data_IF_578809268675
#
_entry.id   IF_578809268675
#
_cell.length_a   1.000
_cell.length_b   1.000
_cell.length_c   1.000
_cell.angle_alpha   90.00
_cell.angle_beta   90.00
_cell.angle_gamma   90.00
#
_symmetry.space_group_name_H-M   'P 1'
#
loop_
_entity.id
_entity.type
_entity.pdbx_description
1 polymer ?
#
# COMPACT_ATOMS: atom_id res chain seq x y z
N UNK A 1 21.91 -52.20 -34.79
CA UNK A 1 20.30 -51.75 -34.62
C UNK A 1 19.89 -51.90 -33.22
N UNK A 2 19.80 -50.98 -32.79
CA UNK A 2 19.39 -50.37 -31.51
C UNK A 2 18.16 -49.21 -31.87
N UNK A 3 17.39 -49.90 -31.66
CA UNK A 3 15.97 -48.60 -31.35
C UNK A 3 15.82 -47.29 -30.63
N UNK A 4 15.50 -46.30 -31.35
CA UNK A 4 15.25 -44.63 -29.90
C UNK A 4 13.97 -45.10 -30.21
N UNK A 5 13.96 -44.29 -28.42
CA UNK A 5 12.50 -44.62 -28.03
C UNK A 5 11.94 -42.92 -28.10
N UNK A 6 10.83 -43.10 -28.39
CA UNK A 6 9.57 -41.59 -28.79
C UNK A 6 9.36 -41.86 -27.74
N UNK A 7 9.75 -40.16 -27.14
CA UNK A 7 9.07 -39.67 -26.21
C UNK A 7 8.24 -38.50 -26.17
N UNK A 8 6.98 -38.54 -26.05
CA UNK A 8 5.75 -37.69 -26.24
C UNK A 8 6.08 -36.47 -26.09
N UNK A 9 5.80 -35.27 -26.76
CA UNK A 9 5.71 -34.10 -26.46
C UNK A 9 4.15 -34.26 -25.20
N UNK A 10 3.99 -33.22 -24.07
CA UNK A 10 3.31 -33.28 -23.42
C UNK A 10 3.88 -32.11 -22.27
N UNK A 11 3.94 -31.06 -22.35
CA UNK A 11 3.66 -30.19 -20.91
C UNK A 11 3.40 -28.96 -21.44
N UNK A 12 1.83 -28.33 -22.00
CA UNK A 12 1.74 -26.79 -21.94
C UNK A 12 0.21 -26.50 -21.10
N UNK A 13 0.15 -26.77 -20.17
CA UNK A 13 -1.19 -26.42 -19.39
C UNK A 13 -1.18 -26.07 -18.15
N UNK A 14 -0.06 -25.11 -18.07
CA UNK A 14 -0.38 -24.50 -16.20
C UNK A 14 -0.42 -23.05 -16.42
N UNK A 15 -0.96 -22.30 -17.05
CA UNK A 15 -1.02 -20.85 -16.94
C UNK A 15 -2.65 -20.36 -17.04
N UNK A 16 -3.75 -21.10 -16.72
CA UNK A 16 -5.08 -20.92 -16.32
C UNK A 16 -5.60 -20.67 -15.23
N UNK A 17 -5.08 -21.12 -14.00
CA UNK A 17 -5.55 -21.08 -13.02
C UNK A 17 -5.05 -19.65 -12.34
N UNK A 18 -4.10 -18.96 -12.41
CA UNK A 18 -3.79 -17.28 -11.65
C UNK A 18 -5.13 -16.72 -11.96
N UNK A 19 -5.66 -16.45 -13.28
CA UNK A 19 -6.30 -15.25 -14.02
C UNK A 19 -8.29 -15.88 -12.84
N UNK A 20 -8.26 -16.60 -12.70
CA UNK A 20 -9.62 -16.93 -11.60
C UNK A 20 -9.66 -16.75 -10.30
N UNK A 21 -8.15 -16.50 -9.60
CA UNK A 21 -8.28 -16.17 -8.39
C UNK A 21 -8.64 -14.91 -8.17
N UNK A 22 -8.30 -14.04 -9.42
CA UNK A 22 -8.18 -12.42 -9.49
C UNK A 22 -9.70 -11.90 -9.55
N UNK A 23 -10.30 -12.69 -9.95
CA UNK A 23 -11.72 -12.13 -11.06
C UNK A 23 -12.63 -12.56 -9.13
N UNK A 24 -12.56 -13.68 -8.19
CA UNK A 24 -13.25 -13.35 -7.29
C UNK A 24 -13.03 -12.76 -6.14
N UNK A 25 -11.87 -12.47 -6.01
CA UNK A 25 -11.44 -11.42 -4.50
C UNK A 25 -12.19 -10.04 -4.82
N UNK A 26 -12.47 -9.48 -5.87
CA UNK A 26 -12.83 -8.17 -6.67
C UNK A 26 -14.57 -7.96 -6.72
N UNK A 27 -15.43 -8.97 -6.65
CA UNK A 27 -17.16 -9.04 -6.55
C UNK A 27 -17.26 -9.16 -5.29
N UNK A 28 -16.63 -8.61 -4.24
CA UNK A 28 -17.38 -8.02 -2.77
C UNK A 28 -16.08 -6.96 -2.43
N UNK A 29 -15.08 -6.84 -3.21
CA UNK A 29 -14.20 -5.40 -2.65
C UNK A 29 -15.16 -4.35 -2.30
N UNK A 30 -14.49 -3.45 -0.89
CA UNK A 30 -14.95 -2.16 -0.85
C UNK A 30 -14.25 -1.19 -1.26
N UNK A 31 -12.96 -1.41 -2.23
CA UNK A 31 -12.24 -0.53 -2.86
C UNK A 31 -12.44 -0.77 -4.78
N UNK A 32 -12.82 -0.07 -5.37
CA UNK A 32 -13.06 0.20 -6.64
C UNK A 32 -11.87 0.07 -7.17
N UNK A 33 -11.53 -1.22 -8.06
CA UNK A 33 -10.30 -2.20 -8.49
C UNK A 33 -9.70 -1.43 -9.81
N UNK A 34 -8.33 -1.23 -10.01
CA UNK A 34 -7.95 -0.53 -10.89
C UNK A 34 -8.24 -1.01 -11.97
N UNK A 35 -8.35 -2.42 -12.28
CA UNK A 35 -8.55 -2.82 -13.65
C UNK A 35 -10.52 -2.66 -13.91
N UNK A 36 -11.09 -1.76 -13.42
CA UNK A 36 -12.20 -1.62 -13.93
C UNK A 36 -12.81 0.06 -14.17
N UNK A 37 -11.78 0.89 -13.57
CA UNK A 37 -11.57 2.22 -14.10
C UNK A 37 -11.32 2.87 -15.15
N UNK A 38 -11.70 3.77 -15.46
CA UNK A 38 -11.15 4.22 -17.41
C UNK A 38 -10.53 5.74 -16.49
N UNK A 39 -10.65 6.33 -15.37
CA UNK A 39 -9.75 7.51 -15.27
C UNK A 39 -9.40 7.47 -13.48
N UNK A 40 -8.20 7.42 -12.82
CA UNK A 40 -7.75 7.62 -12.14
C UNK A 40 -8.90 8.04 -10.45
N UNK A 41 -9.85 9.01 -11.15
CA UNK A 41 -10.91 9.57 -10.29
C UNK A 41 -11.67 9.16 -10.12
N UNK A 42 -11.84 7.77 -10.85
CA UNK A 42 -13.31 6.51 -10.88
C UNK A 42 -12.82 6.26 -9.81
N UNK A 43 -12.61 6.76 -8.04
CA UNK A 43 -13.06 5.85 -6.60
C UNK A 43 -11.18 6.27 -6.16
N UNK A 44 -10.45 6.93 -6.55
CA UNK A 44 -9.17 7.21 -6.11
C UNK A 44 -9.10 9.04 -6.27
N UNK A 45 -8.84 9.55 -5.24
CA UNK A 45 -8.39 11.19 -5.01
C UNK A 45 -7.03 11.29 -4.76
N UNK A 46 -6.48 12.02 -5.58
CA UNK A 46 -4.80 12.95 -5.21
C UNK A 46 -4.84 13.15 -3.54
N UNK A 47 -3.60 12.50 -2.88
CA UNK A 47 -3.13 12.67 -1.82
C UNK A 47 -1.71 13.44 -1.82
N UNK A 48 -2.00 14.46 -1.31
CA UNK A 48 -0.72 15.54 -1.18
C UNK A 48 -0.13 15.81 -0.06
N UNK A 49 0.96 16.12 0.26
CA UNK A 49 1.36 16.72 1.63
C UNK A 49 1.88 18.13 1.47
N UNK A 50 1.44 18.79 2.13
CA UNK A 50 1.39 20.52 2.97
C UNK A 50 3.34 20.42 3.02
N UNK A 51 4.10 20.91 2.00
CA UNK A 51 5.89 20.89 2.23
C UNK A 51 6.60 19.83 1.53
N UNK A 52 5.77 19.10 0.51
CA UNK A 52 6.40 18.49 -0.70
C UNK A 52 6.01 19.29 -2.29
N UNK A 53 7.37 19.59 -2.16
CA UNK A 53 7.25 20.73 -3.42
C UNK A 53 7.08 19.82 -4.95
N UNK A 54 7.55 18.55 -4.90
CA UNK A 54 7.34 17.92 -6.22
C UNK A 54 6.74 16.54 -5.74
N UNK A 55 5.42 16.58 -6.84
CA UNK A 55 4.40 15.26 -6.51
C UNK A 55 4.79 14.03 -7.07
N UNK A 56 4.81 12.58 -6.77
CA UNK A 56 4.96 11.88 -7.75
C UNK A 56 3.84 11.47 -8.87
N UNK A 57 4.40 10.78 -10.09
CA UNK A 57 3.40 10.91 -11.02
C UNK A 57 2.38 9.61 -10.87
N UNK A 58 1.45 9.78 -11.39
CA UNK A 58 0.23 7.99 -11.15
C UNK A 58 -0.29 8.29 -12.67
N UNK A 59 -0.44 6.96 -13.22
CA UNK A 59 -1.11 6.57 -14.56
C UNK A 59 -1.69 5.68 -14.55
N UNK A 60 -3.10 5.17 -15.32
CA UNK A 60 -2.88 3.65 -15.82
C UNK A 60 -2.18 3.52 -16.84
N UNK A 61 -2.06 2.39 -16.73
CA UNK A 61 -1.17 1.66 -18.18
C UNK A 61 -1.34 -0.09 -18.48
N UNK A 62 -1.38 -0.50 -19.24
CA UNK A 62 -1.46 -1.84 -19.31
C UNK A 62 -0.22 -2.33 -19.24
N UNK A 63 0.35 -3.49 -18.02
CA UNK A 63 1.44 -4.25 -17.77
C UNK A 63 1.16 -6.18 -18.42
N UNK A 64 1.02 -6.22 -19.76
CA UNK A 64 0.78 -7.33 -20.01
C UNK A 64 -0.20 -7.84 -20.40
N UNK A 65 -1.47 -7.12 -20.65
CA UNK A 65 -2.88 -7.39 -21.00
C UNK A 65 -3.16 -7.21 -19.35
N UNK A 66 -3.38 -6.49 -18.60
CA UNK A 66 -3.50 -6.50 -17.15
C UNK A 66 -3.65 -4.55 -16.74
N UNK A 67 -4.66 -4.05 -16.70
CA UNK A 67 -4.87 -2.66 -16.29
C UNK A 67 -4.06 -2.51 -15.17
N UNK A 68 -3.30 -1.78 -14.71
CA UNK A 68 -2.22 -1.40 -13.40
C UNK A 68 -2.09 -0.06 -13.23
N UNK A 69 -1.62 0.79 -12.07
CA UNK A 69 -1.74 1.79 -11.60
C UNK A 69 0.23 1.99 -11.64
N UNK A 70 0.56 2.93 -12.64
CA UNK A 70 1.92 3.08 -12.89
C UNK A 70 2.55 3.88 -11.99
N UNK A 71 3.19 4.06 -11.04
CA UNK A 71 3.87 5.23 -9.83
C UNK A 71 5.00 5.44 -10.53
N UNK A 72 5.60 6.64 -11.06
CA UNK A 72 6.82 7.40 -11.00
C UNK A 72 7.43 8.24 -10.12
N UNK A 73 8.34 7.90 -9.16
CA UNK A 73 8.94 9.29 -8.39
C UNK A 73 10.27 9.43 -9.19
N UNK A 74 10.46 11.24 -8.63
CA UNK A 74 11.93 11.87 -8.59
C UNK A 74 11.71 12.83 -7.57
N UNK A 75 12.84 12.53 -6.28
CA UNK A 75 13.18 13.55 -5.13
C UNK A 75 11.23 14.05 -4.63
N UNK A 76 10.51 13.32 -5.29
CA UNK A 76 9.11 13.55 -5.20
C UNK A 76 8.28 12.49 -4.32
N UNK A 77 6.78 13.27 -3.86
CA UNK A 77 6.18 12.36 -2.75
C UNK A 77 4.66 12.59 -3.21
N UNK A 78 4.11 11.84 -3.08
CA UNK A 78 2.47 11.91 -2.81
C UNK A 78 1.74 10.46 -3.67
N UNK A 79 0.10 10.41 -3.30
CA UNK A 79 -0.26 8.78 -3.34
C UNK A 79 -1.74 9.47 -4.29
N UNK A 80 -2.32 8.36 -3.62
CA UNK A 80 -3.87 8.28 -4.17
C UNK A 80 -4.29 7.61 -2.88
N UNK A 81 -5.38 8.08 -3.20
CA UNK A 81 -6.48 7.11 -1.55
C UNK A 81 -8.04 7.00 -2.20
N UNK A 82 -8.26 5.66 -1.68
CA UNK A 82 -9.93 5.58 -1.84
C UNK A 82 -10.22 5.96 -0.65
N UNK A 83 -11.69 6.68 -0.64
CA UNK A 83 -12.06 6.89 1.22
C UNK A 83 -13.17 5.73 1.23
N UNK A 84 -12.95 5.03 2.06
CA UNK A 84 -14.03 4.20 2.34
C UNK A 84 -14.74 4.50 4.05
N UNK A 85 -15.78 3.86 4.38
CA UNK A 85 -16.45 3.60 5.43
C UNK A 85 -16.52 2.47 6.37
N UNK A 86 -15.63 2.16 6.92
CA UNK A 86 -15.83 0.42 7.13
C UNK A 86 -15.47 0.35 8.82
N UNK A 87 -16.44 -0.68 9.55
CA UNK A 87 -16.33 -1.21 10.96
C UNK A 87 -15.88 -2.50 10.68
N UNK A 88 -14.27 -2.06 11.17
CA UNK A 88 -13.54 -3.11 10.80
C UNK A 88 -14.36 -4.87 11.57
N UNK A 89 -14.93 -5.21 12.76
CA UNK A 89 -15.08 -6.19 13.11
C UNK A 89 -14.04 -6.81 13.48
N UNK A 90 -13.81 -8.21 13.45
CA UNK A 90 -12.99 -9.17 13.56
C UNK A 90 -11.72 -9.56 12.88
N UNK A 91 -12.11 -9.48 11.45
CA UNK A 91 -11.09 -9.73 10.95
C UNK A 91 -11.43 -8.80 9.59
N UNK A 92 -10.61 -8.02 8.59
CA UNK A 92 -10.73 -7.35 7.44
C UNK A 92 -9.17 -7.54 6.26
N UNK A 93 -9.35 -7.98 5.57
CA UNK A 93 -8.62 -8.63 4.14
C UNK A 93 -8.47 -7.83 3.88
N UNK A 94 -7.16 -7.13 3.41
CA UNK A 94 -6.49 -6.15 2.83
C UNK A 94 -5.83 -7.14 1.59
N UNK A 95 -5.72 -7.32 0.14
CA UNK A 95 -5.11 -7.77 -0.76
C UNK A 95 -4.84 -7.35 -2.11
N UNK A 96 -3.61 -6.93 -2.00
CA UNK A 96 -2.88 -6.18 -3.11
C UNK A 96 -1.97 -6.98 -4.20
N UNK A 97 -1.55 -6.20 -5.39
CA UNK A 97 -0.47 -6.86 -6.26
C UNK A 97 0.20 -5.79 -6.69
N UNK A 98 1.90 -5.46 -6.48
CA UNK A 98 2.81 -4.70 -6.41
C UNK A 98 4.24 -5.36 -7.01
N UNK A 99 4.24 -3.75 -8.01
CA UNK A 99 5.83 -4.79 -8.40
C UNK A 99 6.64 -3.37 -8.36
N UNK A 100 8.23 -2.87 -8.61
CA UNK A 100 8.87 -1.93 -8.11
C UNK A 100 10.46 -2.13 -9.11
N UNK A 101 10.61 -1.35 -9.45
CA UNK A 101 12.15 -1.30 -10.27
C UNK A 101 13.50 -1.12 -9.68
N UNK A 102 13.28 -1.12 -8.38
CA UNK A 102 14.69 -0.97 -7.36
C UNK A 102 13.56 -0.70 -6.05
N UNK A 103 14.98 -0.84 -4.93
CA UNK A 103 14.83 -0.07 -3.72
C UNK A 103 16.19 1.06 -3.57
N UNK A 104 15.66 1.94 -2.39
CA UNK A 104 16.86 2.80 -2.40
C UNK A 104 17.69 2.34 -1.37
N UNK A 105 18.76 2.63 -2.00
CA UNK A 105 20.51 2.47 -1.05
C UNK A 105 20.57 2.91 0.06
N UNK A 106 19.90 4.32 0.65
CA UNK A 106 20.04 5.41 1.64
C UNK A 106 18.61 5.03 2.32
N UNK A 107 17.75 4.14 1.40
CA UNK A 107 16.31 4.37 2.47
C UNK A 107 16.57 3.43 3.65
N UNK A 108 15.74 3.31 4.78
CA UNK A 108 15.93 2.85 6.43
C UNK A 108 14.73 3.76 6.80
N UNK A 109 13.77 2.40 7.18
CA UNK A 109 12.78 3.09 7.92
C UNK A 109 12.81 3.37 9.47
N UNK A 110 14.12 3.40 10.08
CA UNK A 110 13.75 3.92 11.62
C UNK A 110 14.26 5.36 11.12
N UNK A 111 14.84 6.20 10.12
CA UNK A 111 15.34 6.96 10.16
C UNK A 111 14.63 8.06 9.10
N UNK A 112 14.89 9.32 9.65
CA UNK A 112 13.58 10.42 9.03
C UNK A 112 14.09 10.62 7.08
N UNK A 113 15.72 10.49 7.19
CA UNK A 113 16.23 10.64 6.01
C UNK A 113 16.10 9.47 5.32
N UNK A 114 15.67 8.43 5.51
CA UNK A 114 15.85 7.05 4.75
C UNK A 114 14.07 6.50 4.47
N UNK A 115 13.10 7.89 4.97
CA UNK A 115 11.62 7.15 5.38
C UNK A 115 11.24 7.22 3.95
N UNK A 116 11.76 6.59 2.56
CA UNK A 116 11.19 6.67 1.47
C UNK A 116 10.96 5.32 0.85
N UNK A 117 9.66 5.13 0.22
CA UNK A 117 9.92 3.82 -0.54
C UNK A 117 9.26 4.01 -1.83
N UNK A 118 9.87 2.77 -2.37
CA UNK A 118 9.15 2.49 -3.70
C UNK A 118 8.07 2.51 -4.42
N UNK A 119 7.14 1.73 -3.11
CA UNK A 119 5.74 1.67 -3.05
C UNK A 119 5.30 1.51 -1.58
N UNK A 120 4.20 1.76 -1.32
CA UNK A 120 3.63 1.92 -0.02
C UNK A 120 2.17 1.29 -0.30
N UNK A 121 1.29 1.29 1.03
CA UNK A 121 -0.41 1.02 1.11
C UNK A 121 -0.27 1.59 2.38
N UNK A 122 -1.33 2.93 2.52
CA UNK A 122 -1.86 3.17 3.74
C UNK A 122 -2.96 2.60 4.40
N UNK A 123 -3.39 2.36 5.24
CA UNK A 123 -4.59 1.99 5.36
C UNK A 123 -4.76 2.94 7.08
N UNK A 124 -5.77 4.08 6.75
CA UNK A 124 -6.22 5.37 7.54
C UNK A 124 -7.40 4.89 8.42
N UNK A 125 -7.37 4.86 9.62
CA UNK A 125 -8.08 4.43 10.43
C UNK A 125 -8.84 6.48 11.08
N UNK A 126 -10.12 6.53 11.34
CA UNK A 126 -10.39 7.33 12.32
C UNK A 126 -9.68 7.75 13.53
N UNK A 127 -10.02 9.28 13.99
CA UNK A 127 -9.23 9.86 14.86
C UNK A 127 -10.23 9.70 15.98
N UNK A 128 -9.38 9.12 17.17
CA UNK A 128 -10.53 8.79 18.63
C UNK A 128 -9.96 10.03 19.68
N UNK A 129 -10.65 11.45 19.62
CA UNK A 129 -10.24 12.65 20.50
C UNK A 129 -10.56 12.01 21.94
N UNK A 130 -11.61 10.83 22.25
CA UNK A 130 -11.44 10.36 23.80
C UNK A 130 -10.21 9.56 24.23
N UNK A 131 -9.18 8.98 24.00
CA UNK A 131 -8.34 8.37 24.20
C UNK A 131 -6.95 9.38 24.13
N UNK A 132 -7.22 10.85 23.45
CA UNK A 132 -6.05 11.72 23.73
C UNK A 132 -6.14 12.75 24.74
N UNK A 133 -4.80 12.37 25.47
CA UNK A 133 -4.69 13.55 26.98
C UNK A 133 -5.05 15.02 26.55
N UNK A 134 -5.44 15.90 27.48
CA UNK A 134 -6.43 16.98 27.46
C UNK A 134 -4.80 18.29 26.37
N UNK A 135 -4.31 17.92 26.54
CA UNK A 135 -2.74 18.83 26.14
C UNK A 135 -2.74 18.35 24.15
N UNK A 136 -3.38 17.16 24.33
CA UNK A 136 -3.38 16.84 23.23
C UNK A 136 -4.72 17.18 21.89
N UNK A 137 -5.76 16.84 22.64
CA UNK A 137 -7.13 17.77 21.95
C UNK A 137 -7.12 19.01 21.48
N UNK A 138 -6.19 20.33 22.53
CA UNK A 138 -5.87 21.73 22.78
C UNK A 138 -5.34 21.79 21.32
N UNK A 139 -4.04 21.14 21.00
CA UNK A 139 -3.14 21.34 20.21
C UNK A 139 -4.07 21.18 18.69
N UNK A 140 -4.77 20.40 18.56
CA UNK A 140 -5.83 20.31 16.96
C UNK A 140 -6.30 20.99 16.43
N UNK A 141 -7.31 21.36 17.35
CA UNK A 141 -8.34 22.69 16.87
C UNK A 141 -7.82 23.37 15.80
N UNK A 142 -6.36 23.65 16.13
CA UNK A 142 -5.64 24.66 15.47
C UNK A 142 -4.71 24.24 14.03
N UNK A 143 -4.56 22.75 13.78
CA UNK A 143 -4.60 22.42 13.01
C UNK A 143 -5.31 21.90 11.42
N UNK A 144 -6.29 21.34 11.75
CA UNK A 144 -7.31 21.35 10.93
C UNK A 144 -8.15 22.33 10.39
N UNK A 145 -7.99 23.61 10.89
CA UNK A 145 -8.04 25.26 10.39
C UNK A 145 -6.83 25.65 9.34
N UNK A 146 -5.89 24.72 9.59
CA UNK A 146 -4.51 25.36 8.80
C UNK A 146 -4.50 24.39 7.47
N UNK A 147 -4.92 22.78 7.72
CA UNK A 147 -4.33 22.02 7.05
C UNK A 147 -6.19 21.36 6.05
N UNK A 148 -7.29 21.63 6.36
CA UNK A 148 -8.07 21.65 5.32
C UNK A 148 -9.04 20.16 5.79
N UNK A 149 -8.31 18.75 6.04
CA UNK A 149 -9.14 17.85 6.82
C UNK A 149 -9.08 17.54 7.76
N UNK A 150 -9.81 16.72 8.37
CA UNK A 150 -9.18 15.81 9.52
C UNK A 150 -8.67 14.72 9.35
N UNK A 151 -7.43 15.02 10.11
CA UNK A 151 -5.90 14.24 9.98
C UNK A 151 -6.51 12.91 10.90
N UNK A 152 -6.30 12.04 9.96
CA UNK A 152 -6.76 10.39 10.24
C UNK A 152 -5.67 9.90 11.67
N UNK A 153 -6.06 9.50 12.12
CA UNK A 153 -6.11 8.50 13.52
C UNK A 153 -4.87 7.86 13.60
N UNK A 154 -4.85 7.24 13.78
CA UNK A 154 -3.65 5.92 13.71
C UNK A 154 -3.72 5.30 12.16
N UNK A 155 -2.72 5.07 11.66
CA UNK A 155 -2.28 4.44 10.18
C UNK A 155 -1.35 2.96 10.22
N UNK A 156 -1.75 2.30 9.49
CA UNK A 156 -0.73 1.18 9.15
C UNK A 156 -0.53 1.11 8.36
N UNK A 157 1.23 1.09 7.54
CA UNK A 157 1.86 1.83 5.92
C UNK A 157 2.37 -0.01 6.06
N UNK A 158 1.91 -0.49 5.10
CA UNK A 158 2.54 -1.42 4.26
C UNK A 158 3.88 -1.14 2.93
N UNK A 159 4.86 -1.46 3.51
CA UNK A 159 5.83 -0.80 3.11
C UNK A 159 6.23 -2.34 2.10
N UNK A 160 7.40 -1.65 0.77
CA UNK A 160 8.05 -2.82 0.17
C UNK A 160 9.36 -1.84 0.93
N UNK A 161 9.91 -2.12 1.94
CA UNK A 161 10.95 -1.53 2.78
C UNK A 161 12.56 -1.70 1.84
N UNK A 162 13.39 -0.67 2.45
CA UNK A 162 14.66 -1.25 1.55
C UNK A 162 15.46 -2.14 2.25
N UNK A 163 15.32 -2.37 3.55
CA UNK A 163 16.38 -3.20 3.92
C UNK A 163 15.98 -3.62 6.11
N UNK A 164 14.70 -3.04 5.78
CA UNK A 164 13.82 -3.82 6.80
C UNK A 164 13.54 -4.68 6.89
N UNK A 165 13.67 -5.97 7.93
CA UNK A 165 13.11 -7.24 7.33
C UNK A 165 11.56 -7.79 7.73
N UNK A 166 11.15 -8.46 6.76
CA UNK A 166 9.44 -9.25 6.63
C UNK A 166 9.04 -9.22 7.70
N UNK A 167 8.00 -8.24 8.23
CA UNK A 167 7.43 -9.39 9.38
C UNK A 167 7.41 -8.27 10.54
N UNK A 168 8.58 -7.45 10.07
CA UNK A 168 8.92 -6.52 11.30
C UNK A 168 7.73 -5.11 11.33
N UNK A 169 7.74 -4.86 12.59
CA UNK A 169 6.97 -3.35 12.34
C UNK A 169 7.54 -2.08 13.34
N UNK A 170 7.47 -1.30 13.10
CA UNK A 170 8.10 -0.06 13.86
C UNK A 170 7.61 1.23 13.64
N UNK A 171 7.38 2.32 14.18
CA UNK A 171 7.47 3.68 14.69
C UNK A 171 7.86 4.38 13.34
N UNK A 172 7.21 4.94 12.39
CA UNK A 172 7.06 5.95 11.78
C UNK A 172 8.06 6.84 12.49
N UNK A 173 9.15 7.54 11.72
CA UNK A 173 10.37 8.08 12.41
C UNK A 173 9.91 9.61 12.63
N UNK A 174 8.96 10.04 11.94
CA UNK A 174 8.22 11.44 12.33
C UNK A 174 6.92 11.24 12.90
N UNK A 175 6.58 9.94 13.27
CA UNK A 175 5.31 10.01 14.24
C UNK A 175 5.11 8.49 14.65
N UNK A 176 4.45 9.17 15.95
CA UNK A 176 4.06 6.98 16.59
C UNK A 176 2.56 6.79 16.72
N UNK A 177 1.94 7.75 15.54
CA UNK A 177 0.57 7.44 15.33
C UNK A 177 0.65 6.29 13.90
N UNK A 178 1.74 6.17 13.25
CA UNK A 178 1.56 5.26 12.17
C UNK A 178 3.12 4.32 11.82
N UNK A 179 2.34 3.31 11.69
CA UNK A 179 3.36 2.06 11.96
C UNK A 179 3.91 1.22 10.60
N UNK A 180 4.87 1.21 9.97
CA UNK A 180 5.21 0.78 9.08
C UNK A 180 5.07 -0.51 9.48
N UNK A 181 4.96 -1.34 8.45
CA UNK A 181 5.00 -3.28 8.45
C UNK A 181 5.47 -3.36 7.02
N UNK A 182 7.07 -4.34 7.30
CA UNK A 182 7.46 -4.56 6.38
C UNK A 182 6.87 -5.77 5.88
N UNK A 183 6.07 -5.62 4.35
CA UNK A 183 5.76 -6.63 3.52
C UNK A 183 6.71 -7.68 2.71
N UNK A 184 7.58 -6.62 1.92
CA UNK A 184 8.51 -7.05 1.06
C UNK A 184 9.79 -6.45 1.47
N UNK A 185 10.75 -6.46 1.61
CA UNK A 185 12.20 -6.00 1.53
C UNK A 185 13.52 -6.71 0.50
N UNK A 186 14.11 -5.22 0.05
CA UNK A 186 15.36 -5.33 -0.44
C UNK A 186 14.60 -5.37 -1.75
N UNK A 187 16.10 -6.22 -2.73
CA UNK A 187 15.97 -6.33 -4.11
C UNK A 187 15.66 -7.36 -4.24
N UNK A 188 15.02 -8.21 -3.06
CA UNK A 188 14.09 -9.66 -3.23
C UNK A 188 13.16 -9.29 -4.51
N UNK A 189 13.16 -10.08 -5.68
CA UNK A 189 11.55 -9.86 -6.50
C UNK A 189 11.10 -8.75 -6.83
N UNK A 190 12.58 -7.63 -7.24
CA UNK A 190 12.57 -6.30 -7.51
C UNK A 190 12.35 -6.68 -9.18
N UNK A 191 11.35 -5.82 -10.11
CA UNK A 191 10.73 -6.40 -11.13
C UNK A 191 10.25 -7.13 -11.67
N UNK A 192 9.56 -7.98 -10.30
CA UNK A 192 8.54 -8.95 -10.21
C UNK A 192 7.15 -8.67 -9.71
N UNK A 193 6.34 -8.92 -10.32
CA UNK A 193 4.79 -8.95 -9.52
C UNK A 193 4.75 -9.75 -8.23
N UNK A 194 4.16 -8.95 -7.12
CA UNK A 194 4.21 -9.70 -5.71
C UNK A 194 2.92 -9.33 -5.32
N UNK A 195 1.95 -10.80 -5.26
CA UNK A 195 0.85 -10.54 -4.36
C UNK A 195 0.70 -10.36 -2.67
N UNK A 196 0.34 -9.30 -2.07
CA UNK A 196 -0.04 -9.64 -0.55
C UNK A 196 -1.35 -9.69 -0.02
N UNK A 197 -1.12 -10.35 1.08
CA UNK A 197 -2.49 -10.66 1.84
C UNK A 197 -2.30 -9.84 3.01
N UNK A 198 -3.00 -9.57 3.78
CA UNK A 198 -3.00 -8.95 5.02
C UNK A 198 -4.34 -8.78 5.92
N UNK A 199 -4.39 -9.32 7.49
CA UNK A 199 -5.51 -9.02 8.24
C UNK A 199 -5.50 -7.55 9.30
N UNK A 200 -5.89 -6.50 8.83
CA UNK A 200 -5.59 -5.18 8.90
C UNK A 200 -5.75 -5.16 10.41
N UNK A 201 -7.03 -5.96 10.77
CA UNK A 201 -7.81 -5.63 12.51
C UNK A 201 -6.44 -6.56 13.29
N UNK A 202 -5.78 -7.67 12.80
CA UNK A 202 -4.90 -8.45 13.43
C UNK A 202 -3.61 -7.31 13.41
N UNK A 203 -3.20 -6.50 12.76
CA UNK A 203 -2.00 -5.88 12.41
C UNK A 203 -2.16 -5.20 13.33
N UNK A 204 -3.45 -4.05 12.96
CA UNK A 204 -3.44 -3.13 13.68
C UNK A 204 -3.41 -3.34 15.50
N UNK A 205 -3.86 -4.62 15.91
CA UNK A 205 -3.79 -5.07 17.38
C UNK A 205 -2.20 -5.34 17.90
N UNK A 206 -2.05 -5.62 16.60
CA UNK A 206 -0.33 -5.72 16.88
C UNK A 206 0.30 -4.55 16.78
N UNK A 207 0.31 -3.56 16.21
CA UNK A 207 0.84 -2.77 16.22
C UNK A 207 0.13 -1.36 17.53
N UNK A 208 -0.63 -1.72 17.81
CA UNK A 208 -1.51 -0.21 18.68
C UNK A 208 -1.66 -0.92 20.21
N UNK A 209 -1.71 -2.59 20.44
CA UNK A 209 -2.37 -3.11 21.57
C UNK A 209 -3.66 -2.93 21.89
N UNK A 210 -4.86 -2.35 20.87
CA UNK A 210 -5.73 -2.19 20.81
C UNK A 210 -6.87 -2.40 19.92
N UNK A 211 -8.19 -2.54 19.78
CA UNK A 211 -8.91 -2.30 18.54
C UNK A 211 -8.79 -1.29 17.86
N UNK A 212 -8.89 -1.40 16.09
CA UNK A 212 -9.13 -0.35 15.31
C UNK A 212 -10.16 0.61 15.65
N UNK A 213 -10.28 1.27 15.13
CA UNK A 213 -11.56 2.14 15.16
C UNK A 213 -11.64 1.78 13.47
N UNK A 214 -13.25 2.63 13.04
CA UNK A 214 -13.68 2.78 12.09
C UNK A 214 -12.07 3.14 10.84
N UNK A 215 -12.24 2.53 9.33
CA UNK A 215 -11.22 2.25 8.29
C UNK A 215 -12.11 4.03 7.72
N UNK A 216 -11.21 4.71 7.39
CA UNK A 216 -11.47 5.63 6.82
C UNK A 216 -10.94 5.94 5.76
N UNK A 217 -9.74 4.99 4.77
CA UNK A 217 -9.17 5.46 3.77
C UNK A 217 -8.36 4.15 3.58
N UNK A 218 -7.98 3.72 2.58
CA UNK A 218 -7.17 2.66 1.97
C UNK A 218 -6.25 3.55 0.84
N UNK A 219 -4.92 3.32 0.66
CA UNK A 219 -3.96 4.89 -0.20
C UNK A 219 -2.94 4.01 -0.77
N UNK A 220 -2.44 4.09 -1.49
CA UNK A 220 -1.24 3.77 -2.45
C UNK A 220 -0.10 4.98 -2.69
N UNK A 221 0.95 4.57 -1.82
CA UNK A 221 1.80 5.91 -2.16
C UNK A 221 3.21 5.66 -2.63
N UNK A 222 4.21 6.37 -3.85
CA UNK A 222 5.20 6.38 -3.67
C UNK A 222 5.91 7.46 -3.73
N UNK A 223 7.18 7.41 -3.05
CA UNK A 223 7.69 8.67 -2.28
C UNK A 223 9.55 8.36 -2.63
N UNK A 224 10.62 9.46 -2.93
CA UNK A 224 11.82 9.62 -2.28
C UNK A 224 12.75 10.74 -2.32
N UNK A 225 11.26 11.72 -1.82
CA UNK A 225 11.79 13.15 -1.09
C UNK A 225 12.57 13.62 -0.18
N UNK A 226 12.90 11.92 1.00
CA UNK A 226 14.13 11.41 1.77
C UNK A 226 15.21 11.63 1.65
N UNK A 227 15.10 10.73 0.58
CA UNK A 227 16.69 9.91 0.02
C UNK A 227 16.92 10.40 -1.19
N UNK A 228 16.50 11.49 -1.82
CA UNK A 228 16.65 12.21 -3.42
C UNK A 228 16.56 11.06 -4.88
N UNK A 229 15.95 10.01 -4.07
CA UNK A 229 16.42 9.29 -5.10
C UNK A 229 14.84 8.57 -6.23
N UNK A 230 15.02 7.86 -6.93
CA UNK A 230 13.68 7.67 -8.57
C UNK A 230 13.70 6.19 -7.96
N UNK A 231 12.43 5.88 -8.84
CA UNK A 231 11.70 4.35 -8.78
C UNK A 231 10.55 4.47 -9.74
N UNK A 232 10.31 3.34 -10.43
CA UNK A 232 8.65 3.11 -10.73
C UNK A 232 8.46 2.26 -9.90
N UNK A 233 6.80 1.98 -9.65
CA UNK A 233 5.84 1.32 -9.04
C UNK A 233 4.90 1.11 -9.99
N UNK A 234 4.78 -0.23 -9.85
CA UNK A 234 3.09 -0.64 -10.37
C UNK A 234 2.17 -1.30 -9.36
N UNK A 235 1.19 -0.67 -9.26
CA UNK A 235 0.24 -1.21 -8.26
C UNK A 235 -1.26 -1.83 -9.19
N UNK A 236 -1.33 -3.62 -8.71
CA UNK A 236 -2.46 -3.80 -9.09
C UNK A 236 -3.52 -3.64 -8.46
N UNK A 237 -4.83 -4.68 -9.04
CA UNK A 237 -5.92 -3.78 -8.11
C UNK A 237 -5.65 -4.26 -6.16
N UNK A 238 -6.34 -3.42 -5.56
CA UNK A 238 -6.41 -3.28 -4.45
C UNK A 238 -7.79 -3.62 -3.84
N UNK A 239 -7.70 -5.26 -2.74
CA UNK A 239 -9.43 -5.29 -2.69
C UNK A 239 -9.01 -5.33 -1.17
N UNK A 240 -10.24 -5.02 -0.82
CA UNK A 240 -10.66 -5.17 0.93
C UNK A 240 -11.42 -5.46 1.17
N UNK A 241 -11.64 -7.09 1.93
CA UNK A 241 -12.80 -7.74 1.67
C UNK A 241 -13.06 -7.86 3.11
N UNK A 242 -14.47 -8.36 3.70
CA UNK A 242 -14.75 -9.08 4.88
C UNK A 242 -15.23 -10.05 4.83
N UNK A 243 -14.04 -11.14 5.15
CA UNK A 243 -14.59 -12.78 5.15
C UNK A 243 -15.81 -13.30 5.52
N UNK A 244 -16.70 -14.25 4.98
CA UNK A 244 -17.91 -14.97 5.56
C UNK A 244 -17.70 -15.63 6.93
#
# INVERSE_FOLDING_TARGET
MTPLPRYLTAALALSLMAASAQADSTKNSLITAFSTITSLEDGWEPMEFPKIDRHSRYQLTDDNGEQVVMATTDNSASGLIARVSVEPGDSLILRWRWKVSNVYEQGNARKKEGDDYPARIYVAFEFEPDEAGFFERAKRKTVEVVFGEELPGNALNYIWANRLPVGEIVANPFTDTTMMVAVNSGTANTGEWVTVERDIVADYRKAFDREPPKLVGVAIMSDSDNTGASATAWYGDVSLVKPD
#
